data_IF_743343294910
#
_entry.id   IF_743343294910
#
_cell.length_a   1.000
_cell.length_b   1.000
_cell.length_c   1.000
_cell.angle_alpha   90.00
_cell.angle_beta   90.00
_cell.angle_gamma   90.00
#
_symmetry.space_group_name_H-M   'P 1'
#
loop_
_entity.id
_entity.type
_entity.pdbx_description
1 polymer ?
#
# COMPACT_ATOMS: atom_id res chain seq x y z
N UNK A 1 -24.09 0.20 -27.47
CA UNK A 1 -22.30 0.30 -26.59
C UNK A 1 -23.21 2.12 -25.57
N UNK A 2 -23.42 1.90 -24.65
CA UNK A 2 -23.45 3.15 -24.21
C UNK A 2 -22.51 3.63 -23.56
N UNK A 3 -21.47 4.53 -24.51
CA UNK A 3 -20.20 5.76 -24.45
C UNK A 3 -20.21 5.99 -23.54
N UNK A 4 -21.54 7.07 -22.86
CA UNK A 4 -21.85 7.35 -21.34
C UNK A 4 -21.13 6.42 -19.91
N UNK A 5 -21.41 5.50 -20.11
CA UNK A 5 -21.51 4.56 -18.78
C UNK A 5 -20.29 4.28 -18.92
N UNK A 6 -19.65 3.59 -20.01
CA UNK A 6 -18.26 3.62 -20.44
C UNK A 6 -17.12 4.42 -20.00
N UNK A 7 -17.21 6.18 -20.46
CA UNK A 7 -16.86 6.82 -20.05
C UNK A 7 -16.97 6.89 -18.38
N UNK A 8 -17.82 7.06 -17.68
CA UNK A 8 -17.95 7.09 -16.29
C UNK A 8 -17.67 6.46 -15.81
N UNK A 9 -17.09 4.95 -16.19
CA UNK A 9 -16.32 3.65 -15.56
C UNK A 9 -14.71 3.80 -15.58
N UNK A 10 -14.35 4.44 -16.72
CA UNK A 10 -13.03 4.70 -17.34
C UNK A 10 -12.89 6.03 -15.94
N UNK A 11 -13.71 7.17 -15.83
CA UNK A 11 -13.15 7.66 -14.77
C UNK A 11 -13.45 7.56 -13.26
N UNK A 12 -14.27 6.91 -13.33
CA UNK A 12 -14.22 6.21 -11.93
C UNK A 12 -12.79 5.35 -11.09
N UNK A 13 -12.18 4.53 -12.09
CA UNK A 13 -11.16 3.55 -12.34
C UNK A 13 -10.01 4.48 -12.38
N UNK A 14 -9.42 5.38 -13.19
CA UNK A 14 -9.06 7.12 -12.64
C UNK A 14 -8.85 7.20 -11.39
N UNK A 15 -9.59 7.53 -11.01
CA UNK A 15 -10.10 8.03 -9.34
C UNK A 15 -9.24 6.73 -8.25
N UNK A 16 -9.83 5.60 -8.29
CA UNK A 16 -9.23 4.58 -7.76
C UNK A 16 -7.95 4.66 -7.21
N UNK A 17 -7.47 4.35 -9.06
CA UNK A 17 -5.62 4.49 -9.60
C UNK A 17 -5.12 5.47 -8.70
N UNK A 18 -5.30 6.34 -8.91
CA UNK A 18 -4.83 7.85 -8.15
C UNK A 18 -5.11 7.91 -6.86
N UNK A 19 -6.16 7.33 -5.91
CA UNK A 19 -6.24 7.22 -4.39
C UNK A 19 -5.24 5.89 -4.24
N UNK A 20 -5.44 5.36 -4.65
CA UNK A 20 -4.71 3.87 -4.04
C UNK A 20 -2.58 4.14 -4.12
N UNK A 21 -2.62 4.61 -5.32
CA UNK A 21 -1.19 5.53 -5.92
C UNK A 21 -0.93 6.57 -4.52
N UNK A 22 -1.77 7.32 -4.31
CA UNK A 22 -1.69 8.34 -2.85
C UNK A 22 -1.11 7.77 -1.85
N UNK A 23 -1.91 6.45 -1.94
CA UNK A 23 -1.85 5.51 -0.28
C UNK A 23 -0.71 4.82 -0.20
N UNK A 24 -0.50 4.60 -1.70
CA UNK A 24 1.28 3.97 -1.49
C UNK A 24 2.27 4.90 -1.24
N UNK A 25 2.50 5.45 -1.77
CA UNK A 25 3.14 7.01 -1.47
C UNK A 25 3.19 7.24 -0.19
N UNK A 26 2.21 7.20 0.53
CA UNK A 26 2.21 7.49 2.20
C UNK A 26 3.07 6.58 2.70
N UNK A 27 2.91 4.87 2.49
CA UNK A 27 3.44 3.75 2.56
C UNK A 27 4.68 3.72 2.76
N UNK A 28 5.11 4.23 1.18
CA UNK A 28 6.91 4.01 1.04
C UNK A 28 7.61 5.08 1.18
N UNK A 29 7.02 6.69 1.23
CA UNK A 29 7.83 7.64 1.31
C UNK A 29 7.27 8.33 2.39
N UNK A 30 6.02 8.55 2.82
CA UNK A 30 5.76 9.40 4.15
C UNK A 30 5.26 10.43 3.51
N UNK A 31 4.67 10.64 2.92
CA UNK A 31 4.50 11.67 2.01
C UNK A 31 2.86 11.83 1.24
N UNK A 32 2.55 13.16 1.09
CA UNK A 32 1.34 13.46 0.38
C UNK A 32 1.50 14.38 -0.12
N UNK A 33 0.94 14.48 -1.59
CA UNK A 33 1.12 15.30 -2.68
C UNK A 33 0.11 16.55 -2.67
N UNK A 34 0.12 17.81 -2.93
CA UNK A 34 -0.83 18.69 -3.69
C UNK A 34 -1.59 17.97 -4.94
N UNK A 35 -2.18 18.70 -5.74
CA UNK A 35 -2.70 18.64 -7.28
C UNK A 35 -1.56 18.91 -8.16
N UNK A 36 -0.93 19.76 -7.61
CA UNK A 36 -0.03 20.52 -8.74
C UNK A 36 1.37 19.22 -8.73
N UNK A 37 1.25 18.02 -7.77
CA UNK A 37 2.69 17.57 -7.65
C UNK A 37 3.13 17.57 -6.76
N UNK A 38 3.49 18.66 -5.92
CA UNK A 38 4.43 19.59 -5.18
C UNK A 38 4.01 18.67 -3.44
N UNK A 39 5.29 18.32 -2.72
CA UNK A 39 4.78 18.23 -1.69
C UNK A 39 4.59 18.59 -1.05
N UNK A 40 3.01 18.14 -0.48
CA UNK A 40 2.03 19.34 0.40
C UNK A 40 3.06 18.45 2.30
N UNK A 41 3.25 17.53 2.59
CA UNK A 41 3.36 17.42 4.06
C UNK A 41 4.02 15.91 4.17
N UNK A 42 5.01 15.96 4.41
CA UNK A 42 6.19 15.04 5.45
C UNK A 42 5.54 14.41 6.58
N UNK A 43 5.57 13.22 7.28
CA UNK A 43 4.60 12.93 7.93
C UNK A 43 6.13 12.25 8.92
N UNK A 44 7.39 12.03 7.92
CA UNK A 44 8.77 11.55 8.93
C UNK A 44 8.70 13.28 9.39
N UNK A 45 9.28 14.09 8.49
CA UNK A 45 9.54 15.66 9.02
C UNK A 45 8.41 16.34 10.22
N UNK A 46 7.42 16.47 9.50
CA UNK A 46 6.49 17.05 11.08
C UNK A 46 5.90 15.86 12.62
N UNK A 47 5.95 14.95 12.13
CA UNK A 47 6.77 14.16 14.02
C UNK A 47 8.15 13.92 14.20
N UNK A 48 9.25 14.73 13.70
CA UNK A 48 10.58 14.35 13.84
C UNK A 48 11.29 13.10 14.20
N UNK A 49 10.56 12.29 13.32
CA UNK A 49 10.89 10.79 13.20
C UNK A 49 11.57 10.34 12.06
N UNK A 50 13.09 9.69 12.35
CA UNK A 50 13.62 9.16 11.31
C UNK A 50 12.88 7.62 11.24
N UNK A 51 12.70 7.38 9.55
CA UNK A 51 11.92 6.27 9.78
C UNK A 51 13.28 4.86 9.94
N UNK A 52 12.59 3.65 9.93
CA UNK A 52 13.32 2.41 10.35
C UNK A 52 13.99 1.94 8.95
N UNK A 53 15.42 1.80 8.55
CA UNK A 53 15.72 1.15 7.16
C UNK A 53 16.48 -0.34 7.85
N UNK A 54 15.80 -1.60 7.23
CA UNK A 54 16.71 -2.48 7.26
C UNK A 54 17.48 -3.68 6.31
N UNK A 55 18.51 -3.55 6.11
CA UNK A 55 19.31 -4.22 5.11
C UNK A 55 18.67 -6.21 5.47
N UNK A 56 18.36 -6.59 4.55
CA UNK A 56 18.10 -8.11 4.58
C UNK A 56 18.95 -8.73 3.05
N UNK A 57 19.91 -9.37 3.82
CA UNK A 57 20.33 -10.35 2.80
C UNK A 57 19.50 -11.57 2.28
N UNK A 58 19.55 -11.71 1.59
CA UNK A 58 18.69 -13.03 0.41
C UNK A 58 19.07 -13.30 -0.53
N UNK A 59 20.50 -12.82 -0.53
CA UNK A 59 21.28 -13.43 -1.93
C UNK A 59 22.18 -14.70 -1.60
N UNK A 60 22.35 -14.73 -0.13
CA UNK A 60 23.53 -15.36 0.52
C UNK A 60 23.04 -16.41 1.58
N UNK A 61 24.00 -16.96 1.71
CA UNK A 61 23.48 -18.29 2.28
C UNK A 61 23.01 -17.90 4.36
N UNK A 62 22.64 -16.66 4.35
CA UNK A 62 22.94 -16.19 5.18
C UNK A 62 21.33 -16.26 5.47
N UNK A 63 20.90 -16.06 7.26
CA UNK A 63 19.46 -16.73 8.14
C UNK A 63 18.53 -15.22 8.09
N UNK A 64 17.66 -14.76 7.66
CA UNK A 64 17.26 -13.50 7.78
C UNK A 64 16.02 -13.71 8.72
N UNK A 65 15.65 -14.37 9.21
CA UNK A 65 15.06 -14.57 10.78
C UNK A 65 15.27 -13.56 11.73
N UNK A 66 16.34 -13.26 11.62
CA UNK A 66 16.86 -12.14 12.79
C UNK A 66 17.01 -10.63 12.06
N UNK A 67 17.19 -10.45 11.11
CA UNK A 67 16.43 -8.99 10.32
C UNK A 67 14.97 -8.94 10.43
N UNK A 68 14.42 -9.98 10.22
CA UNK A 68 12.52 -9.97 9.99
C UNK A 68 12.33 -9.76 11.51
N UNK A 69 12.83 -10.41 12.54
CA UNK A 69 12.66 -10.14 14.50
C UNK A 69 12.99 -9.11 14.70
N UNK A 70 14.18 -8.07 14.16
CA UNK A 70 14.57 -6.96 14.41
C UNK A 70 13.40 -5.98 13.72
N UNK A 71 12.94 -5.87 12.76
CA UNK A 71 12.22 -5.47 11.90
C UNK A 71 10.73 -5.56 12.29
N UNK A 72 10.07 -6.75 13.04
CA UNK A 72 9.14 -6.61 14.02
C UNK A 72 9.04 -5.47 15.00
N UNK A 73 10.73 -5.72 15.84
CA UNK A 73 11.14 -4.87 16.92
C UNK A 73 11.35 -3.71 16.58
N UNK A 74 10.94 -3.01 15.21
CA UNK A 74 11.52 -1.50 15.34
C UNK A 74 9.72 -0.84 14.95
N UNK A 75 8.84 -1.97 14.28
CA UNK A 75 7.48 -1.75 14.12
C UNK A 75 6.78 -1.28 15.36
N UNK A 76 7.50 -2.76 16.57
CA UNK A 76 6.43 -2.17 17.96
C UNK A 76 6.75 -1.06 18.17
N UNK A 77 8.18 -1.01 18.26
CA UNK A 77 8.80 0.48 18.67
C UNK A 77 7.95 1.67 18.46
N UNK A 78 7.92 1.99 17.05
CA UNK A 78 7.21 2.95 16.55
C UNK A 78 5.93 3.06 16.74
N UNK A 79 5.31 2.22 17.52
CA UNK A 79 3.83 2.74 17.92
C UNK A 79 3.93 2.75 19.53
N UNK A 80 3.20 4.25 20.00
CA UNK A 80 2.94 4.55 20.87
C UNK A 80 1.90 4.24 21.67
N UNK A 81 1.42 4.64 22.87
CA UNK A 81 0.30 4.45 24.16
C UNK A 81 0.00 3.37 24.26
N UNK A 82 0.78 2.19 23.91
CA UNK A 82 -0.08 0.73 24.19
C UNK A 82 -0.68 0.21 22.88
N UNK A 83 -0.56 0.85 21.94
CA UNK A 83 -1.11 0.51 20.54
C UNK A 83 -0.74 -1.09 20.10
N UNK A 84 0.83 -1.26 20.23
CA UNK A 84 1.86 -2.78 20.30
C UNK A 84 1.05 -3.70 20.43
N UNK A 85 0.05 -3.88 21.83
CA UNK A 85 -0.75 -4.81 21.99
C UNK A 85 -1.82 -4.83 21.18
N UNK A 86 -2.17 -4.10 20.26
CA UNK A 86 -3.80 -4.28 19.49
C UNK A 86 -2.83 -5.07 17.74
N UNK A 87 -1.71 -5.54 17.75
CA UNK A 87 -1.31 -5.83 16.09
C UNK A 87 -2.05 -7.28 16.56
N UNK A 88 -2.39 -7.39 15.12
CA UNK A 88 -3.11 -8.95 15.01
C UNK A 88 -2.33 -9.91 13.86
N UNK A 89 -1.25 -8.84 13.09
CA UNK A 89 -0.13 -9.68 12.07
C UNK A 89 0.76 -8.52 11.75
N UNK A 90 1.72 -9.05 11.10
CA UNK A 90 2.69 -7.80 10.39
C UNK A 90 2.65 -8.11 8.57
N UNK A 91 2.29 -7.38 7.99
CA UNK A 91 2.72 -7.10 6.84
C UNK A 91 3.29 -6.93 6.03
N UNK A 92 4.41 -7.53 4.76
CA UNK A 92 5.16 -6.75 4.06
C UNK A 92 4.75 -6.37 2.81
N UNK A 93 4.46 -5.31 2.15
CA UNK A 93 4.47 -5.17 0.90
C UNK A 93 6.05 -5.40 0.23
N UNK A 94 6.16 -6.05 -0.76
CA UNK A 94 7.33 -6.48 -1.37
C UNK A 94 7.83 -5.84 -2.71
N UNK A 95 8.58 -5.26 -3.66
CA UNK A 95 8.64 -5.93 -4.53
C UNK A 95 9.12 -6.78 -5.58
N UNK A 96 9.06 -7.20 -7.21
CA UNK A 96 9.35 -8.31 -7.37
C UNK A 96 10.22 -9.28 -7.28
N UNK A 97 11.35 -8.15 -6.87
CA UNK A 97 12.91 -8.60 -6.90
C UNK A 97 13.53 -8.98 -5.57
N UNK A 98 12.59 -8.60 -4.71
CA UNK A 98 12.74 -8.71 -3.20
C UNK A 98 12.10 -10.09 -2.61
N UNK A 99 10.76 -9.90 -2.94
CA UNK A 99 10.04 -11.62 -3.17
C UNK A 99 10.39 -12.34 -4.06
N UNK A 100 11.03 -12.30 -4.85
CA UNK A 100 11.98 -13.59 -5.81
C UNK A 100 12.65 -14.07 -5.17
N UNK A 101 13.62 -13.20 -4.52
CA UNK A 101 15.35 -13.16 -3.95
C UNK A 101 14.98 -13.98 -2.20
N UNK A 102 13.20 -13.73 -1.97
CA UNK A 102 13.34 -14.37 -0.45
C UNK A 102 12.57 -15.65 -0.59
N UNK A 103 12.15 -15.92 -1.89
CA UNK A 103 11.79 -17.22 -2.01
C UNK A 103 13.00 -18.49 -2.66
N UNK A 104 13.57 -17.54 -3.11
CA UNK A 104 14.69 -18.51 -3.37
C UNK A 104 16.16 -18.55 -2.50
N UNK A 105 15.62 -17.59 -1.12
CA UNK A 105 16.86 -17.95 -0.48
C UNK A 105 17.04 -19.62 0.12
N UNK A 106 17.95 -20.29 0.60
CA UNK A 106 17.95 -21.53 1.05
C UNK A 106 17.03 -22.01 2.58
N UNK A 107 17.39 -20.98 3.70
CA UNK A 107 16.90 -21.01 4.48
C UNK A 107 15.05 -20.98 4.57
N UNK A 108 14.64 -20.00 4.22
CA UNK A 108 13.11 -20.10 3.31
C UNK A 108 12.55 -20.89 3.22
N UNK A 109 12.80 -21.80 2.02
CA UNK A 109 12.83 -22.75 1.29
C UNK A 109 12.62 -23.98 2.24
N UNK A 110 14.21 -24.17 3.21
CA UNK A 110 14.27 -25.21 4.05
C UNK A 110 12.89 -24.79 5.48
N UNK A 111 12.73 -23.90 5.76
CA UNK A 111 11.47 -23.49 6.65
C UNK A 111 9.64 -23.81 5.70
N UNK A 112 9.75 -23.51 4.68
CA UNK A 112 8.51 -23.65 3.97
C UNK A 112 8.02 -25.04 4.03
N UNK A 113 9.82 -26.12 3.49
CA UNK A 113 9.58 -27.43 3.47
C UNK A 113 9.11 -28.06 4.98
N UNK A 114 9.57 -27.79 6.05
CA UNK A 114 9.48 -28.14 7.24
C UNK A 114 7.93 -28.01 7.90
N UNK A 115 7.46 -26.48 7.27
CA UNK A 115 6.13 -26.28 7.90
C UNK A 115 5.01 -27.25 7.11
N UNK A 116 5.49 -27.42 5.84
CA UNK A 116 4.47 -28.43 4.94
C UNK A 116 4.98 -30.16 5.32
N UNK A 117 5.56 -30.40 5.70
CA UNK A 117 5.69 -31.58 6.55
C UNK A 117 4.78 -31.68 7.77
N UNK A 118 4.54 -31.06 8.50
CA UNK A 118 4.07 -31.01 9.76
C UNK A 118 2.91 -30.21 10.34
N UNK A 119 1.99 -29.62 9.02
CA UNK A 119 0.97 -29.23 8.86
C UNK A 119 0.07 -29.58 7.56
N UNK A 120 -1.19 -29.86 7.57
CA UNK A 120 -1.76 -30.32 6.91
C UNK A 120 -2.33 -29.20 6.02
N UNK A 121 -2.91 -29.37 4.90
CA UNK A 121 -3.29 -28.50 3.75
C UNK A 121 -3.77 -27.47 4.21
N UNK A 122 -4.46 -27.71 5.66
CA UNK A 122 -5.60 -26.48 5.83
C UNK A 122 -5.30 -25.28 6.59
N UNK A 123 -3.57 -25.22 7.00
CA UNK A 123 -3.35 -24.66 7.75
C UNK A 123 -1.95 -23.35 6.49
N UNK A 124 -1.80 -24.00 5.30
CA UNK A 124 -1.46 -23.09 4.38
C UNK A 124 -2.31 -22.64 3.85
N UNK A 125 -3.46 -22.68 3.65
CA UNK A 125 -4.72 -22.29 3.39
C UNK A 125 -5.03 -21.16 4.53
N UNK A 126 -4.62 -20.91 5.97
CA UNK A 126 -4.92 -19.65 6.54
C UNK A 126 -4.42 -18.03 6.35
N UNK A 127 -4.59 -17.87 5.10
CA UNK A 127 -4.27 -16.69 4.42
C UNK A 127 -5.60 -15.97 4.32
N UNK A 128 -5.62 -14.83 5.43
CA UNK A 128 -7.01 -13.92 5.03
C UNK A 128 -7.86 -14.32 3.37
N UNK A 129 -8.67 -15.00 3.73
CA UNK A 129 -9.70 -15.54 2.43
C UNK A 129 -10.31 -14.07 1.21
N UNK A 130 -9.73 -12.68 1.62
CA UNK A 130 -9.97 -12.10 0.86
C UNK A 130 -8.71 -12.03 0.14
N UNK A 131 -7.28 -12.14 0.43
CA UNK A 131 -6.30 -12.01 -0.70
C UNK A 131 -6.10 -13.57 -1.38
N UNK A 132 -6.72 -14.45 -0.43
CA UNK A 132 -6.48 -16.14 -1.49
C UNK A 132 -7.51 -15.63 -3.01
N UNK A 133 -8.24 -15.22 -3.09
CA UNK A 133 -9.16 -14.73 -3.83
C UNK A 133 -8.91 -13.57 -5.03
N UNK A 134 -8.07 -12.77 -4.31
CA UNK A 134 -7.49 -11.95 -5.35
C UNK A 134 -5.63 -12.44 -5.98
N UNK A 135 -6.01 -13.28 -7.71
CA UNK A 135 -5.14 -13.53 -8.34
C UNK A 135 -4.17 -12.59 -8.79
N UNK A 136 -4.62 -11.47 -8.01
CA UNK A 136 -3.32 -10.19 -8.66
C UNK A 136 -2.37 -10.29 -7.85
N UNK A 137 -2.18 -10.82 -6.64
CA UNK A 137 -1.38 -10.71 -5.54
C UNK A 137 -0.51 -12.23 -5.50
N UNK A 138 0.53 -12.55 -5.39
CA UNK A 138 1.30 -13.79 -5.18
C UNK A 138 1.49 -13.54 -3.33
N UNK A 139 1.49 -14.20 -2.17
CA UNK A 139 1.59 -14.20 -0.82
C UNK A 139 2.59 -15.11 -0.65
N UNK A 140 3.02 -14.89 0.48
CA UNK A 140 3.40 -16.41 1.54
C UNK A 140 4.07 -16.02 2.97
N UNK A 141 3.18 -16.51 4.04
CA UNK A 141 3.57 -16.46 5.00
C UNK A 141 4.57 -17.36 5.56
N UNK A 142 5.37 -16.31 6.32
CA UNK A 142 6.76 -17.18 6.93
C UNK A 142 7.22 -16.27 8.35
N UNK A 143 7.24 -16.81 9.22
CA UNK A 143 8.33 -16.29 10.30
C UNK A 143 6.64 -15.35 11.28
N UNK A 144 5.51 -15.48 11.17
CA UNK A 144 4.44 -14.94 11.55
C UNK A 144 4.43 -13.19 10.89
N UNK A 145 4.65 -13.52 9.44
CA UNK A 145 5.01 -12.54 8.53
C UNK A 145 3.95 -12.52 7.62
N UNK A 146 2.61 -12.35 6.63
CA UNK A 146 2.49 -11.95 5.88
C UNK A 146 2.81 -11.82 4.82
N UNK A 147 3.98 -11.31 3.89
CA UNK A 147 4.58 -11.14 2.30
C UNK A 147 3.68 -11.11 1.13
N UNK A 148 3.63 -10.11 0.27
CA UNK A 148 2.64 -9.78 -0.45
C UNK A 148 3.42 -8.86 -1.73
N UNK A 149 3.77 -9.81 -2.76
CA UNK A 149 4.12 -9.43 -4.06
C UNK A 149 3.33 -8.03 -4.32
N UNK A 150 3.98 -6.82 -4.28
CA UNK A 150 3.21 -5.68 -4.66
C UNK A 150 3.77 -4.96 -6.40
N UNK A 151 4.76 -5.91 -6.90
CA UNK A 151 5.50 -5.51 -7.90
C UNK A 151 4.50 -5.73 -9.51
N UNK A 152 3.45 -6.04 -9.24
CA UNK A 152 2.49 -5.91 -10.10
C UNK A 152 2.37 -4.64 -10.57
N UNK A 153 1.86 -3.80 -9.13
CA UNK A 153 0.97 -3.01 -8.51
C UNK A 153 1.74 -1.81 -8.77
N UNK A 154 1.15 -0.55 -9.88
CA UNK A 154 1.89 0.23 -10.10
C UNK A 154 0.71 0.96 -11.26
N UNK A 155 1.14 2.11 -11.85
CA UNK A 155 0.40 3.04 -12.88
C UNK A 155 1.22 3.15 -13.99
N UNK A 156 0.90 3.92 -14.81
CA UNK A 156 1.79 4.25 -15.87
C UNK A 156 1.67 5.49 -16.06
N UNK A 157 2.91 6.04 -16.15
CA UNK A 157 3.77 7.41 -16.09
C UNK A 157 2.75 8.27 -17.57
N UNK A 158 3.76 9.63 -17.98
CA UNK A 158 2.93 10.46 -18.70
C UNK A 158 3.41 9.70 -20.30
N UNK A 159 4.62 9.29 -20.05
CA UNK A 159 5.10 8.42 -21.29
C UNK A 159 5.02 6.97 -21.74
N UNK A 160 4.57 6.42 -20.75
CA UNK A 160 3.69 4.98 -20.73
C UNK A 160 4.91 4.08 -20.04
N UNK A 161 5.49 4.31 -19.43
CA UNK A 161 5.99 3.96 -18.78
C UNK A 161 5.45 3.31 -17.52
N UNK A 162 5.75 2.12 -17.39
CA UNK A 162 4.72 1.23 -15.86
C UNK A 162 5.94 1.51 -14.66
N UNK A 163 4.97 2.36 -13.34
CA UNK A 163 6.16 3.10 -12.60
C UNK A 163 5.52 2.17 -11.30
N UNK A 164 6.12 1.16 -10.56
CA UNK A 164 5.62 0.35 -9.53
C UNK A 164 5.30 0.94 -8.39
N UNK A 165 4.59 0.72 -7.34
CA UNK A 165 3.95 1.70 -6.57
C UNK A 165 5.41 1.34 -5.45
N UNK A 166 5.88 -0.03 -5.04
CA UNK A 166 7.06 -0.71 -4.69
C UNK A 166 8.26 0.12 -5.29
N UNK A 167 9.66 0.34 -5.01
CA UNK A 167 10.31 0.51 -5.37
C UNK A 167 11.19 -0.69 -5.65
N UNK A 168 12.27 -1.21 -6.63
CA UNK A 168 12.84 -2.00 -6.54
C UNK A 168 13.58 -2.60 -5.67
N UNK A 169 14.15 -3.45 -5.29
CA UNK A 169 14.78 -4.47 -3.80
C UNK A 169 14.49 -3.80 -2.51
N UNK A 170 13.35 -2.81 -2.53
CA UNK A 170 12.25 -2.60 -1.50
C UNK A 170 11.20 -3.28 -0.90
N UNK A 171 10.85 -3.41 0.45
CA UNK A 171 9.74 -3.95 0.97
C UNK A 171 9.79 -2.88 2.09
N UNK A 172 8.22 -3.11 2.68
CA UNK A 172 7.77 -2.41 3.26
C UNK A 172 7.15 -2.84 4.68
N UNK A 173 7.07 -3.05 5.54
CA UNK A 173 6.76 -3.83 6.69
C UNK A 173 5.75 -2.69 7.43
N UNK A 174 4.69 -3.15 7.86
CA UNK A 174 3.52 -2.81 8.67
C UNK A 174 2.50 -3.35 9.61
N UNK A 175 2.27 -3.00 10.12
CA UNK A 175 1.21 -3.83 11.64
C UNK A 175 -0.14 -3.15 11.04
N UNK A 176 -0.88 -4.83 11.27
CA UNK A 176 -2.44 -4.99 10.99
C UNK A 176 -2.86 -4.82 11.84
N UNK A 177 -4.25 -4.05 12.30
CA UNK A 177 -4.96 -4.33 13.34
C UNK A 177 -4.22 -3.01 14.45
N UNK A 178 -3.87 -2.22 14.07
CA UNK A 178 -3.23 -0.94 14.97
C UNK A 178 -5.03 0.12 14.42
N UNK A 179 -5.61 0.53 15.27
CA UNK A 179 -6.17 1.83 15.04
C UNK A 179 -5.63 2.28 14.65
N UNK A 180 -6.44 3.29 13.93
CA UNK A 180 -6.13 4.76 13.64
C UNK A 180 -4.72 4.93 12.77
N UNK A 181 -4.18 4.01 12.33
CA UNK A 181 -2.97 3.96 11.88
C UNK A 181 -2.91 4.97 10.78
N UNK A 182 -3.78 4.26 9.79
CA UNK A 182 -4.24 5.37 8.55
C UNK A 182 -5.83 5.62 8.41
N UNK A 183 -5.49 6.60 8.18
CA UNK A 183 -7.00 7.72 7.26
C UNK A 183 -7.18 8.32 6.18
N UNK A 184 -8.43 7.55 5.57
CA UNK A 184 -8.62 8.86 4.40
C UNK A 184 -9.14 9.63 4.88
N UNK A 185 -9.45 11.04 4.38
CA UNK A 185 -10.67 11.95 5.18
C UNK A 185 -10.62 12.56 3.47
N UNK A 186 -12.13 12.47 3.08
CA UNK A 186 -12.50 13.05 2.39
C UNK A 186 -13.51 14.78 2.18
N UNK A 187 -12.69 15.75 1.57
CA UNK A 187 -13.92 16.92 1.33
C UNK A 187 -14.63 16.99 0.21
N UNK A 188 -16.19 17.99 0.60
CA UNK A 188 -16.71 18.05 -0.54
C UNK A 188 -16.08 18.76 -1.63
N UNK A 189 -16.50 18.57 -2.95
CA UNK A 189 -15.81 19.14 -4.23
C UNK A 189 -16.27 20.90 -4.12
N UNK A 190 -15.43 21.47 -4.65
CA UNK A 190 -15.43 22.97 -4.85
C UNK A 190 -16.74 23.39 -5.83
N UNK A 191 -17.86 22.85 -5.35
CA UNK A 191 -18.70 23.31 -5.98
C UNK A 191 -20.11 24.21 -5.00
N UNK A 192 -20.91 24.92 -5.47
CA UNK A 192 -21.67 25.48 -5.07
C UNK A 192 -22.64 24.79 -3.91
N UNK A 193 -23.14 23.84 -5.15
CA UNK A 193 -24.23 22.57 -4.75
C UNK A 193 -23.61 21.25 -3.75
N UNK A 194 -22.48 21.62 -3.16
CA UNK A 194 -21.33 20.72 -2.56
C UNK A 194 -20.97 21.25 -1.06
N UNK A 195 -21.67 22.48 -1.09
CA UNK A 195 -21.36 23.29 -0.09
C UNK A 195 -21.75 22.70 1.40
N UNK A 196 -20.99 23.00 2.67
CA UNK A 196 -21.85 22.40 3.63
C UNK A 196 -22.64 21.05 3.79
N UNK A 197 -21.85 20.01 2.68
CA UNK A 197 -22.97 18.60 2.96
C UNK A 197 -21.69 17.90 3.07
N UNK A 198 -22.40 16.71 3.58
CA UNK A 198 -21.22 15.47 3.57
C UNK A 198 -20.44 14.77 2.88
N UNK A 199 -18.90 15.01 3.06
CA UNK A 199 -17.96 14.84 2.17
C UNK A 199 -18.64 13.32 1.10
N UNK A 200 -18.46 12.97 0.14
CA UNK A 200 -18.74 11.35 -0.16
C UNK A 200 -17.01 11.30 -1.33
N UNK A 201 -16.62 9.79 -1.26
CA UNK A 201 -15.27 9.66 -1.98
C UNK A 201 -15.05 10.29 -3.30
N UNK A 202 -16.52 10.18 -4.52
CA UNK A 202 -16.36 10.76 -6.03
C UNK A 202 -17.36 11.59 -5.98
N UNK A 203 -17.35 13.01 -6.42
CA UNK A 203 -18.67 13.64 -7.03
C UNK A 203 -18.31 13.64 -8.87
N UNK A 204 -19.29 14.01 -9.42
CA UNK A 204 -20.15 13.42 -10.62
C UNK A 204 -20.91 14.76 -11.02
N UNK A 205 -20.39 15.73 -12.28
CA UNK A 205 -20.94 16.44 -12.75
C UNK A 205 -21.43 16.45 -14.10
N UNK A 206 -22.45 16.67 -14.68
CA UNK A 206 -23.00 16.47 -16.06
C UNK A 206 -23.20 18.12 -16.33
N UNK A 207 -22.58 18.55 -17.64
CA UNK A 207 -23.11 20.16 -18.04
C UNK A 207 -23.72 19.78 -19.69
N UNK A 208 -25.00 20.71 -19.93
CA UNK A 208 -24.89 20.53 -21.44
C UNK A 208 -24.69 21.84 -22.00
N UNK A 209 -23.83 21.62 -23.19
CA UNK A 209 -23.54 22.90 -23.70
C UNK A 209 -24.26 23.04 -25.06
N UNK A 210 -25.19 23.93 -24.65
CA UNK A 210 -26.55 23.60 -25.89
C UNK A 210 -25.60 24.88 -26.79
N UNK A 211 -25.00 24.88 -26.76
CA UNK A 211 -23.62 26.19 -28.23
C UNK A 211 -23.16 24.77 -29.10
N UNK A 212 -22.69 23.91 -28.48
CA UNK A 212 -21.99 22.81 -29.68
C UNK A 212 -23.08 21.47 -29.17
N UNK A 213 -23.90 21.26 -28.90
CA UNK A 213 -24.52 20.04 -28.61
C UNK A 213 -23.79 18.93 -28.05
N UNK A 214 -23.05 19.48 -26.84
CA UNK A 214 -22.10 18.75 -26.34
C UNK A 214 -22.49 18.05 -25.08
N UNK A 215 -22.20 16.75 -23.82
CA UNK A 215 -22.57 16.85 -22.64
C UNK A 215 -21.07 16.38 -22.25
N UNK A 216 -20.88 17.69 -21.19
CA UNK A 216 -19.20 18.15 -20.70
C UNK A 216 -19.60 17.03 -19.30
N UNK A 217 -19.01 15.64 -19.23
CA UNK A 217 -18.73 15.23 -17.65
C UNK A 217 -17.69 15.42 -17.23
N UNK A 218 -17.51 16.11 -15.69
CA UNK A 218 -16.73 16.84 -14.57
C UNK A 218 -16.98 15.66 -13.87
N UNK A 219 -15.65 14.93 -13.24
CA UNK A 219 -15.82 13.96 -11.72
C UNK A 219 -14.43 14.77 -11.51
N UNK A 220 -14.68 15.12 -9.49
CA UNK A 220 -13.67 15.57 -8.64
C UNK A 220 -13.80 14.66 -7.60
N UNK A 221 -12.51 14.62 -7.12
CA UNK A 221 -12.30 13.49 -5.58
C UNK A 221 -11.16 14.45 -5.01
N UNK A 222 -11.47 14.73 -3.19
CA UNK A 222 -10.90 15.33 -2.71
C UNK A 222 -10.92 14.88 -1.70
N UNK A 223 -9.55 14.19 -1.56
CA UNK A 223 -8.61 13.63 -0.48
C UNK A 223 -7.31 13.73 0.31
N UNK A 224 -7.57 13.46 1.75
CA UNK A 224 -5.99 13.27 2.38
C UNK A 224 -6.22 12.34 3.34
N UNK A 225 -4.76 11.61 2.36
CA UNK A 225 -4.30 10.40 3.28
C UNK A 225 -3.59 10.76 4.83
N UNK A 226 -3.90 10.12 5.70
CA UNK A 226 -2.86 10.48 7.20
C UNK A 226 -2.53 8.96 7.69
N UNK A 227 -1.10 9.53 7.82
CA UNK A 227 -0.82 8.37 8.94
C UNK A 227 -0.37 9.16 10.22
N UNK A 228 -0.60 8.27 11.27
CA UNK A 228 -0.77 8.85 12.35
C UNK A 228 1.07 8.12 13.53
N UNK A 229 1.10 6.82 12.87
CA UNK A 229 2.07 6.07 13.57
C UNK A 229 3.11 6.00 12.32
N UNK A 230 4.12 6.69 11.74
CA UNK A 230 4.72 6.88 10.54
C UNK A 230 6.16 5.89 11.21
N UNK A 231 6.20 5.97 12.56
CA UNK A 231 7.32 5.02 12.96
C UNK A 231 7.25 3.71 12.77
N UNK A 232 5.95 3.14 12.59
CA UNK A 232 5.87 1.49 12.76
C UNK A 232 5.75 1.40 11.22
N UNK A 233 6.25 1.65 10.43
CA UNK A 233 6.16 1.65 8.83
C UNK A 233 8.09 1.88 9.09
N UNK A 234 8.55 0.36 8.64
CA UNK A 234 9.90 -0.03 8.60
C UNK A 234 10.24 -0.34 6.85
N UNK A 235 11.42 0.18 6.40
CA UNK A 235 11.90 -0.08 5.09
C UNK A 235 13.00 -1.11 5.64
N UNK A 236 12.87 -2.33 4.75
CA UNK A 236 13.47 -3.40 4.23
C UNK A 236 13.93 -3.39 3.03
N UNK A 237 15.21 -3.53 2.87
CA UNK A 237 15.90 -3.40 1.24
C UNK A 237 17.07 -4.25 1.12
N UNK A 238 16.75 -4.97 -0.11
CA UNK A 238 18.10 -5.75 0.00
C UNK A 238 19.61 -5.39 0.23
N UNK A 239 20.38 -6.32 0.87
CA UNK A 239 21.50 -6.23 1.03
C UNK A 239 22.61 -6.89 0.24
N UNK A 240 23.43 -6.52 -0.74
CA UNK A 240 24.24 -6.90 -1.39
C UNK A 240 25.23 -7.70 -0.49
#
# INVERSE_FOLDING_TARGET
ANVRADKMFDLREAHGLTLEAARMQLITAGTVYAPNGTVSTNYYTEFGITREEIGVDLAGATDPRADFADAKKAVRAGLTGGQAGTIRRFVVLASDSFFNALLLNPYVTDAMKSERSTQSLDVLLGAPQALAQDARFEYVDLFGITFINAGAAGYEDADGDFVPFVPEGDAYMMPVGVRDMFKTYFAPANRFGTINRRAQGSYWFEYMNEKDDIIEIMTEQNFLNALLNPGAIVRLFLSV
#
